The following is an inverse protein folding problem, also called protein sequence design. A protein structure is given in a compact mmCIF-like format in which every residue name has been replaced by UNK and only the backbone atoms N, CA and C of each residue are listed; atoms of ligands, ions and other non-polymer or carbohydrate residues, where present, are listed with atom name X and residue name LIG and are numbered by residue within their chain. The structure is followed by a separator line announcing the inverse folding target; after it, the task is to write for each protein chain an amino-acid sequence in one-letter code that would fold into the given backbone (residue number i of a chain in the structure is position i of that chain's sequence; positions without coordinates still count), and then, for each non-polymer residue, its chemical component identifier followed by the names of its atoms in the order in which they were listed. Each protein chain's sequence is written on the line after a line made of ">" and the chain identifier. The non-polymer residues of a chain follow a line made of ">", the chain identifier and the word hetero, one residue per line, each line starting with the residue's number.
data_IF_349470470470
#
_entry.id   IF_349470470470
#
_cell.length_a   1.000
_cell.length_b   1.000
_cell.length_c   1.000
_cell.angle_alpha   90.00
_cell.angle_beta   90.00
_cell.angle_gamma   90.00
#
_symmetry.space_group_name_H-M   'P 1'
#
loop_
_entity.id
_entity.type
_entity.pdbx_description
1 polymer ?
#
# COMPACT_ATOMS: atom_id res chain seq x y z
N UNK A 1 -7.91 -3.39 1.96
CA UNK A 1 -8.96 -2.70 3.10
C UNK A 1 -9.49 -4.19 3.85
N UNK A 2 -9.64 -3.73 5.27
CA UNK A 2 -10.56 -4.79 6.20
C UNK A 2 -11.88 -5.20 6.34
N UNK A 3 -12.22 -6.02 5.80
CA UNK A 3 -13.36 -6.31 5.75
C UNK A 3 -14.73 -5.58 6.30
N UNK A 4 -14.32 -5.41 7.80
CA UNK A 4 -14.79 -4.38 8.62
C UNK A 4 -15.40 -3.11 8.61
N UNK A 5 -14.14 -2.78 8.09
CA UNK A 5 -14.04 -1.32 7.34
C UNK A 5 -14.96 -1.25 6.14
N UNK A 6 -14.81 -1.99 5.35
CA UNK A 6 -16.17 -2.53 4.13
C UNK A 6 -17.23 -2.18 4.34
N UNK A 7 -17.54 -3.39 5.29
CA UNK A 7 -18.69 -4.03 6.27
C UNK A 7 -19.41 -2.94 6.46
N UNK A 8 -19.14 -1.80 7.12
CA UNK A 8 -19.12 -0.38 8.03
C UNK A 8 -19.76 0.70 6.54
N UNK A 9 -19.02 0.59 5.44
CA UNK A 9 -18.95 1.78 4.45
C UNK A 9 -19.92 1.44 3.56
N UNK A 10 -20.30 0.17 3.16
CA UNK A 10 -21.23 -0.12 2.49
C UNK A 10 -22.54 -0.37 2.71
N UNK A 11 -22.80 -0.48 4.43
CA UNK A 11 -23.91 -0.33 4.92
C UNK A 11 -24.99 1.12 5.26
N UNK A 12 -23.41 2.18 5.66
CA UNK A 12 -23.91 3.70 5.49
C UNK A 12 -24.27 3.91 4.40
N UNK A 13 -23.85 3.80 3.50
CA UNK A 13 -24.21 3.95 2.08
C UNK A 13 -25.28 3.54 1.12
N UNK A 14 -25.57 2.27 1.96
CA UNK A 14 -27.18 1.76 1.53
C UNK A 14 -28.65 2.24 2.17
N UNK A 15 -27.89 3.03 3.36
CA UNK A 15 -28.47 3.36 4.42
C UNK A 15 -29.12 2.25 5.78
N UNK A 16 -28.45 1.42 5.61
CA UNK A 16 -28.78 0.36 6.52
C UNK A 16 -28.12 0.88 7.77
N UNK A 17 -28.27 -0.49 9.27
CA UNK A 17 -27.69 -0.58 10.58
C UNK A 17 -27.03 -1.42 10.47
N UNK A 18 -25.63 -1.18 11.17
CA UNK A 18 -24.74 -2.18 12.11
C UNK A 18 -25.13 -2.80 13.54
N UNK A 19 -24.72 -4.14 13.49
CA UNK A 19 -25.19 -4.36 15.03
C UNK A 19 -25.01 -3.24 16.23
N UNK A 20 -25.63 -2.91 17.05
CA UNK A 20 -25.50 -2.20 17.83
C UNK A 20 -25.73 -0.63 17.71
N UNK A 21 -26.17 -0.56 16.05
CA UNK A 21 -26.36 0.71 15.65
C UNK A 21 -25.55 1.97 15.17
N UNK A 22 -25.63 2.99 14.72
CA UNK A 22 -25.26 4.16 15.01
C UNK A 22 -25.49 4.75 15.30
N UNK A 23 -24.82 6.02 15.88
CA UNK A 23 -25.15 6.68 17.06
C UNK A 23 -25.18 8.42 15.44
N UNK A 24 -26.21 9.48 15.81
CA UNK A 24 -26.80 10.04 14.43
C UNK A 24 -27.39 9.22 13.73
N UNK A 25 -27.83 8.13 13.13
CA UNK A 25 -28.03 7.57 11.92
C UNK A 25 -28.64 8.80 10.72
N UNK A 26 -29.76 9.36 11.18
CA UNK A 26 -30.55 10.02 10.22
C UNK A 26 -29.36 11.08 9.79
N UNK A 27 -28.74 11.42 10.56
CA UNK A 27 -27.59 12.63 10.50
C UNK A 27 -26.60 12.18 9.66
N UNK A 28 -26.10 10.96 9.92
CA UNK A 28 -24.71 10.30 8.73
C UNK A 28 -25.43 10.27 7.44
N UNK A 29 -26.80 9.61 7.05
CA UNK A 29 -27.69 9.47 5.85
C UNK A 29 -27.79 10.61 4.71
N UNK A 30 -27.60 11.92 5.40
CA UNK A 30 -27.96 12.88 5.41
C UNK A 30 -27.07 13.70 4.65
N UNK A 31 -25.69 13.44 5.30
CA UNK A 31 -24.28 13.77 4.98
C UNK A 31 -23.85 13.05 3.72
N UNK A 32 -24.47 12.30 2.78
CA UNK A 32 -24.39 11.53 1.84
C UNK A 32 -22.74 11.10 1.37
N UNK A 33 -22.10 10.48 1.85
CA UNK A 33 -20.91 9.98 2.53
C UNK A 33 -20.40 9.28 1.16
N UNK A 34 -20.21 9.77 -0.25
CA UNK A 34 -19.64 9.53 -1.71
C UNK A 34 -18.33 10.08 -2.07
N UNK A 35 -17.53 10.12 -0.79
CA UNK A 35 -15.72 10.39 -1.20
C UNK A 35 -15.71 11.40 -1.93
N UNK A 36 -16.62 12.30 -2.66
CA UNK A 36 -15.93 13.74 -3.19
C UNK A 36 -15.78 14.51 -2.35
N UNK A 37 -15.09 15.54 -2.65
CA UNK A 37 -15.01 16.98 -1.34
C UNK A 37 -15.95 17.67 -0.78
N UNK A 38 -17.07 17.31 -1.61
CA UNK A 38 -18.51 17.93 -1.29
C UNK A 38 -19.36 17.09 -0.14
N UNK A 39 -18.71 15.91 -0.19
CA UNK A 39 -18.98 14.85 1.26
C UNK A 39 -18.42 15.72 2.37
N UNK A 40 -16.95 15.58 2.04
CA UNK A 40 -16.31 16.22 2.94
C UNK A 40 -16.71 17.83 3.67
N UNK A 41 -16.93 18.65 2.72
CA UNK A 41 -17.81 19.80 3.08
C UNK A 41 -19.66 19.40 3.83
N UNK A 42 -19.93 18.19 3.18
CA UNK A 42 -21.73 18.09 4.49
C UNK A 42 -21.11 17.56 5.39
N UNK A 43 -19.87 16.34 5.56
CA UNK A 43 -19.37 16.00 7.14
C UNK A 43 -18.98 17.12 8.10
N UNK A 44 -18.37 17.99 7.54
CA UNK A 44 -17.70 19.32 8.31
C UNK A 44 -18.84 20.07 9.09
N UNK A 45 -20.22 20.05 7.87
CA UNK A 45 -21.19 20.34 8.09
C UNK A 45 -21.89 19.70 9.63
N UNK A 46 -22.28 18.62 9.27
CA UNK A 46 -22.69 17.16 10.18
C UNK A 46 -21.85 17.40 11.50
N UNK A 47 -20.50 17.46 11.42
CA UNK A 47 -19.55 17.33 12.90
C UNK A 47 -19.93 18.71 13.99
N UNK A 48 -20.18 19.88 12.73
CA UNK A 48 -20.24 21.24 13.75
C UNK A 48 -21.82 20.86 13.97
N UNK A 49 -22.96 20.97 13.86
CA UNK A 49 -24.17 20.62 14.06
C UNK A 49 -24.58 19.45 15.29
N UNK A 50 -23.73 18.45 15.18
CA UNK A 50 -23.45 17.48 16.44
C UNK A 50 -22.94 18.41 17.63
N UNK A 51 -21.98 18.67 17.01
CA UNK A 51 -21.08 19.39 18.26
C UNK A 51 -22.37 20.92 19.08
N UNK A 52 -22.84 21.68 17.99
CA UNK A 52 -23.84 22.77 18.94
C UNK A 52 -24.97 22.33 19.58
N UNK A 53 -25.42 21.32 18.57
CA UNK A 53 -27.21 20.90 18.70
C UNK A 53 -26.61 19.79 20.09
N UNK A 54 -26.48 18.89 20.04
CA UNK A 54 -26.43 17.34 20.09
C UNK A 54 -25.21 17.42 21.73
N UNK A 55 -24.24 18.22 21.30
CA UNK A 55 -23.75 18.47 22.70
C UNK A 55 -23.15 16.62 23.18
N UNK A 56 -22.74 15.92 22.80
CA UNK A 56 -22.04 14.25 23.66
C UNK A 56 -21.49 14.53 23.71
N UNK A 57 -21.54 13.55 25.18
CA UNK A 57 -20.83 13.40 26.16
C UNK A 57 -19.12 12.51 25.69
N UNK A 58 -18.15 12.16 26.32
CA UNK A 58 -16.71 11.39 25.58
C UNK A 58 -17.34 10.20 25.95
N UNK A 59 -18.29 9.74 27.17
CA UNK A 59 -18.42 8.43 27.60
C UNK A 59 -19.78 8.17 26.65
N UNK A 60 -20.77 8.67 25.72
CA UNK A 60 -21.81 8.37 24.90
C UNK A 60 -20.68 8.11 23.38
N UNK A 61 -20.00 8.39 23.61
CA UNK A 61 -18.64 8.21 21.90
C UNK A 61 -17.88 6.90 22.32
N UNK A 62 -17.23 7.01 23.72
CA UNK A 62 -16.35 5.76 23.94
C UNK A 62 -17.39 4.75 24.59
N UNK A 63 -17.87 4.22 25.26
CA UNK A 63 -18.65 3.46 25.69
C UNK A 63 -19.72 2.87 25.38
N UNK A 64 -20.12 2.90 24.23
CA UNK A 64 -21.77 2.61 23.99
C UNK A 64 -21.37 2.06 22.60
N UNK A 65 -22.07 0.81 22.31
CA UNK A 65 -21.66 0.34 20.82
C UNK A 65 -22.27 1.69 19.52
N UNK A 66 -23.28 2.16 19.88
CA UNK A 66 -23.50 3.19 19.01
C UNK A 66 -22.11 4.46 18.60
N UNK A 67 -22.02 4.78 19.84
CA UNK A 67 -20.81 5.69 19.81
C UNK A 67 -19.37 5.39 19.04
N UNK A 68 -19.39 4.07 19.32
CA UNK A 68 -18.06 3.41 18.84
C UNK A 68 -18.33 3.09 17.57
N UNK A 69 -19.48 2.99 17.01
CA UNK A 69 -19.68 2.41 15.63
C UNK A 69 -19.72 3.94 14.86
N UNK A 70 -20.02 5.16 15.50
CA UNK A 70 -20.14 5.80 14.85
C UNK A 70 -18.38 6.63 14.19
N UNK A 71 -17.99 6.80 15.41
CA UNK A 71 -16.67 7.47 15.54
C UNK A 71 -15.92 5.99 14.71
N UNK A 72 -15.66 4.89 14.40
CA UNK A 72 -15.07 4.53 13.82
C UNK A 72 -15.76 4.10 12.35
N UNK A 73 -16.80 4.44 11.68
CA UNK A 73 -17.78 4.49 10.55
C UNK A 73 -17.03 6.20 9.87
N UNK A 74 -16.48 7.22 10.87
CA UNK A 74 -15.64 8.09 9.78
C UNK A 74 -14.80 7.92 10.07
N UNK A 75 -13.84 7.26 10.85
CA UNK A 75 -12.41 7.16 10.95
C UNK A 75 -12.40 6.33 9.33
N UNK A 76 -13.18 4.92 9.11
CA UNK A 76 -12.72 4.46 7.77
C UNK A 76 -13.46 5.02 6.69
N UNK A 77 -14.13 6.23 6.72
CA UNK A 77 -14.41 6.78 5.38
C UNK A 77 -13.19 7.98 4.83
N UNK A 78 -12.55 8.79 6.27
CA UNK A 78 -11.51 9.45 6.17
C UNK A 78 -10.38 8.96 5.51
N UNK A 79 -10.35 7.73 6.25
CA UNK A 79 -8.94 6.95 5.56
C UNK A 79 -9.27 6.60 3.88
N UNK A 80 -10.64 6.00 3.75
CA UNK A 80 -10.72 5.60 2.55
C UNK A 80 -11.21 7.13 1.49
N UNK A 81 -11.12 7.97 1.86
CA UNK A 81 -10.65 9.38 0.73
C UNK A 81 -9.71 9.24 0.48
N UNK A 82 -8.66 9.28 2.06
CA UNK A 82 -7.23 9.09 1.77
C UNK A 82 -6.44 8.31 0.74
N UNK A 83 -6.74 7.04 0.47
CA UNK A 83 -6.61 5.53 0.21
C UNK A 83 -6.97 6.25 -1.44
N UNK A 84 -8.10 6.42 -1.87
CA UNK A 84 -8.91 7.13 -2.72
C UNK A 84 -7.84 8.22 -3.78
N UNK A 85 -7.36 9.27 -3.21
CA UNK A 85 -6.37 10.23 -3.51
C UNK A 85 -5.55 9.66 -4.00
N UNK A 86 -4.62 8.92 -3.18
CA UNK A 86 -3.27 8.90 -3.51
C UNK A 86 -3.01 7.14 -4.06
N UNK A 87 -3.66 6.02 -3.71
CA UNK A 87 -3.90 4.87 -3.64
C UNK A 87 -2.80 4.25 -2.95
N UNK A 88 -2.93 4.68 -1.59
CA UNK A 88 -1.99 4.01 -0.45
C UNK A 88 -2.68 2.67 -0.05
N UNK A 89 -1.99 2.01 0.44
CA UNK A 89 -2.59 0.35 0.93
C UNK A 89 -2.63 1.19 2.49
N UNK A 90 -3.73 0.54 2.87
CA UNK A 90 -3.98 0.57 4.75
C UNK A 90 -4.35 -0.42 4.91
N UNK A 91 -3.83 -0.54 6.17
CA UNK A 91 -4.04 -2.05 7.16
C UNK A 91 -4.35 -1.11 8.57
N UNK A 92 -5.75 -1.77 8.94
CA UNK A 92 -6.00 -1.51 10.14
C UNK A 92 -5.68 -2.36 11.13
N UNK A 93 -5.15 -1.92 12.68
CA UNK A 93 -4.89 -2.24 13.81
C UNK A 93 -5.19 -1.77 14.82
N UNK A 94 -5.41 -2.76 15.73
CA UNK A 94 -5.54 -1.83 17.36
C UNK A 94 -4.15 -2.18 17.97
N UNK A 95 -4.25 -1.30 18.76
CA UNK A 95 -2.90 -0.99 20.14
C UNK A 95 -2.26 -2.70 19.69
N UNK A 96 -2.22 -3.82 20.24
CA UNK A 96 -1.55 -4.72 20.49
C UNK A 96 -1.33 -5.07 19.39
N UNK A 97 -1.43 -5.48 17.73
CA UNK A 97 -1.62 -5.58 16.44
C UNK A 97 -0.41 -4.55 16.24
N UNK A 98 -0.52 -3.08 16.46
CA UNK A 98 0.27 -2.46 16.29
C UNK A 98 2.01 -2.27 16.45
N UNK A 99 1.49 -2.51 18.12
CA UNK A 99 3.02 -2.84 18.87
C UNK A 99 3.67 -3.81 18.63
N UNK A 100 3.07 -4.72 17.57
CA UNK A 100 3.89 -6.10 17.00
C UNK A 100 4.06 -5.88 15.79
N UNK A 101 3.99 -4.62 14.81
CA UNK A 101 4.50 -4.39 13.77
C UNK A 101 5.60 -3.28 13.63
N UNK A 102 4.83 -2.25 14.31
CA UNK A 102 5.77 -0.82 14.82
C UNK A 102 7.42 -1.17 14.63
N UNK A 103 8.21 -0.15 14.66
CA UNK A 103 9.56 -0.39 15.41
C UNK A 103 9.88 -0.97 17.01
N UNK A 104 10.66 -1.44 17.14
CA UNK A 104 10.97 -1.60 18.89
C UNK A 104 11.31 -0.24 19.42
N UNK A 105 10.22 -0.65 20.72
CA UNK A 105 10.61 0.95 21.36
C UNK A 105 9.70 1.71 21.04
N UNK A 106 8.53 1.86 19.71
CA UNK A 106 7.60 2.42 19.42
C UNK A 106 6.55 2.36 20.65
N UNK A 107 6.26 3.61 21.27
CA UNK A 107 5.29 4.08 22.53
C UNK A 107 4.16 4.17 22.39
N UNK A 108 2.79 3.54 21.95
CA UNK A 108 1.44 4.13 21.79
C UNK A 108 0.64 3.92 23.18
N UNK A 109 0.56 4.71 23.27
CA UNK A 109 -0.60 5.40 24.92
C UNK A 109 -2.12 4.17 24.64
N UNK A 110 -1.87 4.19 26.19
CA UNK A 110 -2.85 3.05 25.93
C UNK A 110 -4.72 4.01 26.23
N UNK A 111 -4.63 4.62 25.27
CA UNK A 111 -5.65 5.19 24.96
C UNK A 111 -7.21 4.72 24.16
N UNK A 112 -8.08 5.22 24.55
CA UNK A 112 -9.42 4.91 22.98
C UNK A 112 -8.87 4.88 21.71
N UNK A 113 -8.36 6.39 21.74
CA UNK A 113 -7.92 6.46 20.32
C UNK A 113 -7.11 5.71 20.09
N UNK A 114 -6.21 4.84 20.11
CA UNK A 114 -5.27 3.76 20.30
C UNK A 114 -6.10 2.52 19.16
N UNK A 115 -7.43 2.07 19.69
CA UNK A 115 -8.35 1.30 19.12
C UNK A 115 -8.23 0.76 17.47
N UNK A 116 -8.10 2.22 16.82
CA UNK A 116 -8.44 2.05 15.04
C UNK A 116 -7.40 2.76 15.19
N UNK A 117 -5.88 2.08 14.44
CA UNK A 117 -4.99 2.90 13.79
C UNK A 117 -5.04 2.30 12.07
N UNK A 118 -4.75 3.56 11.61
CA UNK A 118 -4.51 3.02 10.02
C UNK A 118 -3.13 3.29 10.00
N UNK A 119 -2.76 2.06 9.46
CA UNK A 119 -0.94 1.84 9.61
C UNK A 119 -1.11 2.31 7.73
N UNK A 120 0.02 2.60 7.13
CA UNK A 120 0.31 2.47 5.76
C UNK A 120 1.41 2.47 5.87
N UNK A 121 1.81 0.73 5.38
CA UNK A 121 3.12 -0.05 6.08
C UNK A 121 4.22 0.69 4.67
N UNK A 122 3.45 0.58 3.49
CA UNK A 122 4.49 0.77 2.26
C UNK A 122 5.38 2.71 2.68
N UNK A 123 4.63 3.63 3.21
CA UNK A 123 4.75 5.03 3.41
C UNK A 123 5.39 5.07 4.96
N UNK A 124 5.73 4.17 5.70
CA UNK A 124 6.10 4.02 7.16
C UNK A 124 5.66 5.37 8.15
N UNK A 125 3.70 5.41 7.67
CA UNK A 125 3.05 6.10 8.40
C UNK A 125 1.72 5.74 9.25
N UNK A 126 1.47 6.07 10.37
CA UNK A 126 0.31 5.83 11.03
C UNK A 126 -0.76 6.85 11.78
N UNK A 127 -1.63 6.59 11.37
CA UNK A 127 -2.64 7.32 11.89
C UNK A 127 -4.00 6.95 12.85
N UNK A 128 -4.37 7.76 13.80
CA UNK A 128 -5.09 7.55 14.64
C UNK A 128 -6.07 8.75 14.65
N UNK A 129 -7.11 8.24 13.54
CA UNK A 129 -8.32 9.22 12.99
C UNK A 129 -9.27 9.50 14.43
N UNK A 130 -9.81 8.48 14.79
CA UNK A 130 -10.34 8.65 16.62
C UNK A 130 -9.98 9.92 17.14
N UNK A 131 -8.69 10.05 18.09
CA UNK A 131 -8.34 11.39 18.50
C UNK A 131 -8.96 12.50 17.63
N UNK A 132 -8.41 12.75 16.46
CA UNK A 132 -9.55 13.71 15.46
C UNK A 132 -10.55 14.00 16.04
N UNK A 133 -11.59 13.02 15.05
CA UNK A 133 -12.79 12.75 15.33
C UNK A 133 -13.56 13.27 16.65
N UNK A 134 -13.05 12.43 17.82
CA UNK A 134 -13.51 12.59 18.96
C UNK A 134 -13.45 14.53 19.99
N UNK A 135 -12.12 15.17 19.45
CA UNK A 135 -11.72 16.46 19.48
C UNK A 135 -12.61 16.87 19.13
N UNK A 136 -12.82 16.80 17.76
CA UNK A 136 -13.71 17.76 16.45
C UNK A 136 -15.03 17.69 16.90
N UNK A 137 -15.95 16.73 17.46
CA UNK A 137 -17.38 16.30 18.06
C UNK A 137 -17.22 16.67 19.22
N UNK A 138 -16.17 16.65 20.06
CA UNK A 138 -16.27 17.56 21.33
C UNK A 138 -15.81 18.80 22.01
N UNK A 139 -15.90 19.30 20.75
CA UNK A 139 -15.35 20.98 20.24
C UNK A 139 -13.69 21.32 21.35
N UNK A 140 -12.65 20.39 21.17
CA UNK A 140 -11.26 20.26 21.88
C UNK A 140 -10.72 20.87 21.12
N UNK A 141 -11.00 20.61 19.24
CA UNK A 141 -10.37 21.11 17.92
C UNK A 141 -11.53 21.93 17.56
N UNK A 142 -11.14 23.18 17.17
CA UNK A 142 -11.88 23.81 15.86
C UNK A 142 -11.14 24.58 14.75
N UNK A 143 -9.88 24.40 14.74
CA UNK A 143 -9.61 25.55 14.37
C UNK A 143 -9.53 23.93 12.73
N UNK A 144 -8.87 22.46 12.87
CA UNK A 144 -8.61 21.80 12.09
C UNK A 144 -10.39 21.51 11.30
N UNK A 145 -10.29 21.72 9.95
CA UNK A 145 -11.55 21.27 9.06
C UNK A 145 -11.29 19.80 8.98
N UNK A 146 -12.67 19.57 8.14
CA UNK A 146 -12.50 18.09 7.88
C UNK A 146 -11.78 17.79 6.49
N UNK A 147 -11.42 18.96 5.37
CA UNK A 147 -10.49 19.08 4.33
C UNK A 147 -9.61 18.99 4.73
N UNK A 148 -9.02 20.39 5.62
CA UNK A 148 -7.68 20.50 5.88
C UNK A 148 -7.00 18.70 6.46
N UNK A 149 -7.41 18.38 7.25
CA UNK A 149 -7.19 17.19 8.43
C UNK A 149 -6.75 16.22 6.96
N UNK A 150 -7.98 15.86 6.41
CA UNK A 150 -7.37 14.66 5.35
C UNK A 150 -6.47 15.59 4.19
N UNK A 151 -6.51 16.47 3.90
CA UNK A 151 -5.24 17.35 3.17
C UNK A 151 -4.19 16.65 3.82
N UNK A 152 -3.93 17.19 5.09
CA UNK A 152 -2.59 17.10 6.15
C UNK A 152 -2.17 15.44 5.96
N UNK A 153 -3.46 14.49 6.00
CA UNK A 153 -3.01 13.07 6.23
C UNK A 153 -2.13 12.60 4.92
N UNK A 154 -2.94 13.31 2.94
CA UNK A 154 -2.21 12.77 2.16
C UNK A 154 -0.98 13.02 1.97
N UNK A 155 -0.88 14.72 2.56
CA UNK A 155 0.36 15.29 2.64
C UNK A 155 1.87 14.10 3.04
N UNK A 156 1.20 13.88 4.67
CA UNK A 156 2.00 12.77 5.09
C UNK A 156 2.32 11.41 4.63
N UNK A 157 0.85 11.24 3.65
CA UNK A 157 1.53 10.28 3.16
C UNK A 157 2.75 9.85 1.70
N UNK A 158 2.13 11.33 1.05
CA UNK A 158 3.26 11.15 0.18
C UNK A 158 5.08 12.20 0.52
N UNK A 159 5.35 12.20 1.36
CA UNK A 159 6.03 13.01 2.45
C UNK A 159 7.31 13.08 1.78
N UNK A 160 7.54 11.25 1.72
CA UNK A 160 8.91 11.09 1.54
C UNK A 160 8.96 10.77 -0.51
N UNK A 161 7.95 10.47 -1.58
CA UNK A 161 7.72 10.35 -2.28
C UNK A 161 6.48 10.15 -2.93
N UNK A 162 5.87 9.99 -3.86
CA UNK A 162 4.66 9.60 -4.78
C UNK A 162 4.50 8.52 -4.39
N UNK A 163 3.06 8.08 -4.02
CA UNK A 163 2.55 6.78 -3.68
C UNK A 163 2.80 5.37 -5.14
N UNK A 164 3.03 6.32 -6.19
CA UNK A 164 3.23 5.67 -7.42
C UNK A 164 4.44 5.10 -7.03
N UNK A 165 5.17 5.38 -6.43
CA UNK A 165 6.75 5.17 -6.49
C UNK A 165 6.56 3.79 -5.47
N UNK A 166 6.13 3.39 -4.51
CA UNK A 166 6.11 3.02 -3.27
C UNK A 166 5.11 1.29 -3.91
N UNK A 167 3.82 1.57 -4.33
CA UNK A 167 2.68 0.69 -4.86
C UNK A 167 3.85 -0.05 -6.48
N UNK A 168 4.87 0.56 -7.13
CA UNK A 168 5.83 0.23 -7.90
C UNK A 168 7.03 -0.47 -7.69
N UNK A 169 6.94 -0.08 -6.64
CA UNK A 169 8.24 -0.88 -5.76
C UNK A 169 8.06 -2.14 -5.14
N UNK A 170 6.62 -2.33 -4.53
CA UNK A 170 5.79 -3.42 -4.21
C UNK A 170 5.86 -4.40 -5.28
N UNK A 171 5.31 -3.61 -6.84
CA UNK A 171 5.23 -4.41 -7.69
C UNK A 171 6.56 -5.19 -8.30
N UNK A 172 7.46 -4.41 -7.99
CA UNK A 172 8.72 -5.23 -8.28
C UNK A 172 8.99 -6.26 -7.43
N UNK A 173 8.87 -6.29 -6.02
CA UNK A 173 9.21 -7.35 -5.71
C UNK A 173 7.89 -8.60 -5.67
N UNK A 174 7.05 -8.18 -6.01
CA UNK A 174 5.86 -9.20 -6.49
C UNK A 174 6.68 -9.66 -7.64
N UNK A 175 7.25 -8.79 -8.76
CA UNK A 175 7.25 -9.76 -10.20
C UNK A 175 8.36 -10.66 -9.70
N UNK A 176 9.58 -10.23 -9.19
CA UNK A 176 11.03 -10.67 -8.62
C UNK A 176 10.48 -12.29 -8.26
N UNK A 177 9.67 -12.22 -7.27
CA UNK A 177 9.75 -13.52 -6.07
C UNK A 177 8.72 -14.17 -6.96
N UNK A 178 8.11 -14.30 -8.50
CA UNK A 178 7.18 -15.12 -8.98
C UNK A 178 8.23 -15.49 -10.00
N UNK A 179 8.81 -14.60 -10.85
CA UNK A 179 10.27 -15.51 -11.69
C UNK A 179 11.27 -16.21 -10.92
N UNK A 180 11.74 -15.66 -9.43
CA UNK A 180 12.63 -16.33 -8.44
C UNK A 180 12.24 -17.56 -8.58
N UNK A 181 10.93 -17.94 -7.84
CA UNK A 181 10.01 -19.03 -7.60
C UNK A 181 10.04 -19.72 -9.11
N UNK A 182 9.95 -19.24 -10.69
CA UNK A 182 10.15 -20.30 -11.67
C UNK A 182 11.44 -20.62 -11.58
N UNK A 183 12.64 -19.65 -11.46
CA UNK A 183 13.68 -20.15 -11.73
C UNK A 183 14.32 -21.10 -10.72
N UNK A 184 14.10 -21.30 -9.00
CA UNK A 184 14.38 -22.39 -8.23
C UNK A 184 13.61 -23.31 -8.56
N UNK A 185 12.52 -23.53 -9.46
CA UNK A 185 11.44 -24.56 -9.89
C UNK A 185 12.39 -25.72 -11.04
N UNK A 186 13.55 -24.57 -11.57
CA UNK A 186 14.38 -24.97 -13.00
C UNK A 186 13.23 -24.90 -14.15
N UNK A 187 12.34 -24.08 -14.01
CA UNK A 187 11.36 -23.48 -15.05
C UNK A 187 12.33 -21.98 -15.56
N UNK A 188 12.40 -21.95 -16.59
CA UNK A 188 12.79 -20.73 -17.69
C UNK A 188 12.17 -20.07 -17.06
N UNK A 189 12.81 -18.88 -16.71
CA UNK A 189 12.33 -17.47 -16.73
C UNK A 189 12.11 -16.61 -18.17
N UNK A 190 10.90 -16.42 -18.25
CA UNK A 190 10.43 -15.88 -19.40
C UNK A 190 10.37 -14.53 -18.99
N UNK A 191 10.56 -13.66 -20.08
CA UNK A 191 10.15 -11.90 -19.63
C UNK A 191 8.52 -11.90 -19.56
N UNK A 192 8.48 -11.11 -18.46
CA UNK A 192 6.93 -10.95 -18.16
C UNK A 192 6.79 -9.52 -17.40
N UNK A 193 5.54 -8.53 -18.03
CA UNK A 193 5.10 -7.56 -17.25
C UNK A 193 4.05 -7.48 -16.49
N UNK A 194 4.07 -6.64 -15.48
CA UNK A 194 3.00 -6.56 -14.49
C UNK A 194 2.25 -4.74 -14.97
N UNK A 195 1.35 -4.38 -15.05
CA UNK A 195 0.81 -3.11 -15.11
C UNK A 195 -0.26 -2.83 -13.90
N UNK A 196 -0.14 -1.01 -13.70
CA UNK A 196 -1.01 -0.75 -12.93
C UNK A 196 -2.53 -0.38 -13.23
N UNK A 197 -2.97 -0.85 -14.67
CA UNK A 197 -3.69 -0.51 -15.59
C UNK A 197 -4.85 -1.25 -14.67
N UNK A 198 -6.17 -0.64 -14.65
CA UNK A 198 -7.10 -1.44 -14.12
C UNK A 198 -7.93 -2.52 -15.13
N UNK A 199 -8.25 -3.69 -14.53
CA UNK A 199 -7.91 -4.71 -14.12
C UNK A 199 -6.08 -4.73 -14.32
N UNK A 200 -5.34 -4.90 -13.04
CA UNK A 200 -4.19 -5.12 -13.30
C UNK A 200 -3.47 -6.21 -14.17
N UNK A 201 -2.85 -6.17 -14.79
CA UNK A 201 -2.87 -7.01 -15.71
C UNK A 201 -0.91 -7.60 -15.69
N UNK A 202 -1.65 -8.69 -15.40
CA UNK A 202 0.30 -9.78 -15.90
C UNK A 202 0.10 -10.59 -17.29
N UNK A 203 1.34 -9.89 -17.66
CA UNK A 203 1.37 -10.55 -18.96
C UNK A 203 2.82 -11.09 -19.03
N UNK A 204 2.68 -12.37 -19.64
CA UNK A 204 3.97 -13.01 -19.93
C UNK A 204 4.07 -13.30 -21.54
N UNK A 205 5.44 -12.57 -21.69
CA UNK A 205 5.73 -11.73 -23.11
C UNK A 205 6.47 -13.49 -24.06
N UNK A 206 5.38 -13.54 -24.51
CA UNK A 206 5.88 -15.27 -25.20
C UNK A 206 6.39 -14.36 -27.06
N UNK A 207 7.10 -15.05 -27.22
CA UNK A 207 7.88 -14.98 -28.66
C UNK A 207 8.72 -16.23 -28.90
N UNK A 208 8.97 -16.00 -30.54
CA UNK A 208 9.62 -16.80 -30.73
C UNK A 208 11.46 -16.28 -30.41
N UNK A 209 11.65 -15.34 -30.37
CA UNK A 209 12.86 -14.68 -30.04
C UNK A 209 13.19 -14.02 -28.84
N UNK A 210 13.31 -14.19 -27.63
CA UNK A 210 13.25 -13.47 -26.33
C UNK A 210 13.82 -12.05 -26.79
N UNK A 211 14.95 -11.63 -27.34
CA UNK A 211 15.45 -10.33 -27.61
C UNK A 211 14.50 -9.48 -28.43
N UNK A 212 13.88 -10.10 -29.12
CA UNK A 212 12.66 -9.08 -29.70
C UNK A 212 11.25 -9.13 -28.95
N UNK A 213 11.36 -9.92 -28.09
CA UNK A 213 10.03 -9.62 -27.00
C UNK A 213 10.47 -8.67 -25.38
N UNK A 214 11.81 -8.61 -25.74
CA UNK A 214 12.53 -7.47 -24.62
C UNK A 214 11.99 -5.86 -25.27
N UNK A 215 12.69 -6.17 -26.32
CA UNK A 215 12.65 -4.70 -27.14
C UNK A 215 11.18 -4.20 -27.18
N UNK A 216 10.37 -5.11 -27.90
CA UNK A 216 8.61 -4.66 -27.75
C UNK A 216 8.42 -4.17 -26.13
N UNK A 217 8.24 -5.02 -25.30
CA UNK A 217 8.41 -5.15 -24.02
C UNK A 217 8.53 -3.63 -23.65
N UNK A 218 10.45 -3.50 -23.80
CA UNK A 218 10.75 -1.74 -23.13
C UNK A 218 10.25 -0.57 -24.31
N UNK A 219 9.64 -0.78 -25.32
CA UNK A 219 9.00 0.45 -26.05
C UNK A 219 7.51 0.70 -25.85
N UNK A 220 7.17 -0.82 -24.83
CA UNK A 220 5.70 -0.26 -24.51
C UNK A 220 5.99 0.41 -23.17
N UNK A 221 6.65 -0.07 -21.95
CA UNK A 221 6.81 0.72 -21.19
C UNK A 221 7.07 2.34 -21.43
N UNK A 222 7.94 2.51 -22.52
CA UNK A 222 8.26 3.98 -22.87
C UNK A 222 6.89 5.15 -23.54
N UNK A 223 6.44 3.99 -24.24
CA UNK A 223 5.06 4.50 -24.84
C UNK A 223 3.64 4.64 -23.71
N UNK A 224 3.73 4.12 -23.06
CA UNK A 224 2.77 3.78 -21.44
C UNK A 224 0.99 3.91 -22.36
N UNK A 225 1.09 2.93 -23.56
CA UNK A 225 -0.13 3.36 -24.23
C UNK A 225 -1.63 2.94 -23.34
N UNK A 226 -1.32 2.34 -22.58
CA UNK A 226 -2.41 1.79 -21.67
C UNK A 226 -3.02 2.71 -20.44
N UNK A 227 -1.94 4.25 -20.13
CA UNK A 227 -2.03 5.02 -19.03
C UNK A 227 -1.86 4.66 -17.87
N UNK A 228 -1.39 3.52 -17.52
CA UNK A 228 -0.87 2.64 -16.36
C UNK A 228 -0.02 4.02 -15.45
N UNK A 229 -0.29 4.15 -14.06
CA UNK A 229 0.48 4.67 -13.40
C UNK A 229 2.27 4.65 -13.18
N UNK A 230 1.92 2.92 -12.90
CA UNK A 230 3.56 1.97 -13.51
C UNK A 230 3.49 1.07 -14.60
N UNK A 231 4.31 0.73 -14.32
CA UNK A 231 4.63 -0.62 -15.22
C UNK A 231 6.06 -1.14 -14.71
N UNK A 232 5.99 -2.33 -14.72
CA UNK A 232 7.22 -3.13 -14.19
C UNK A 232 7.59 -4.34 -15.41
N UNK A 233 8.59 -4.49 -15.90
CA UNK A 233 8.85 -6.04 -16.62
C UNK A 233 10.06 -6.60 -15.86
N UNK A 234 10.05 -7.47 -16.26
CA UNK A 234 10.84 -8.50 -15.67
C UNK A 234 11.50 -9.50 -16.78
N UNK A 235 12.75 -10.08 -16.91
CA UNK A 235 13.15 -11.18 -17.57
C UNK A 235 14.34 -11.72 -17.16
N UNK A 236 14.94 -12.77 -17.78
CA UNK A 236 16.52 -13.59 -17.56
C UNK A 236 17.29 -12.84 -18.04
N UNK A 237 18.63 -12.69 -17.33
CA UNK A 237 19.51 -12.17 -17.19
C UNK A 237 21.18 -12.37 -16.59
N UNK A 238 22.12 -11.76 -16.99
CA UNK A 238 23.49 -11.73 -16.06
C UNK A 238 23.83 -10.58 -15.82
N UNK A 239 23.66 -10.39 -14.29
CA UNK A 239 24.18 -9.11 -13.50
C UNK A 239 25.80 -9.52 -13.52
N UNK A 240 26.63 -8.66 -13.60
CA UNK A 240 28.10 -8.22 -13.65
C UNK A 240 28.19 -7.39 -12.26
N UNK A 241 28.40 -8.60 -10.85
CA UNK A 241 28.95 -7.99 -9.50
C UNK A 241 29.91 -8.05 -9.73
N UNK A 242 30.56 -7.29 -8.19
CA UNK A 242 31.62 -7.42 -8.10
C UNK A 242 32.89 -8.90 -7.53
N UNK A 243 31.47 -9.63 -7.48
CA UNK A 243 31.78 -10.89 -7.38
C UNK A 243 32.26 -11.97 -9.14
N UNK A 244 31.74 -11.31 -9.91
CA UNK A 244 32.18 -11.83 -10.87
C UNK A 244 30.56 -11.68 -12.15
N UNK A 245 30.26 -12.88 -13.02
CA UNK A 245 28.56 -13.05 -13.29
C UNK A 245 28.22 -13.65 -13.04
N UNK A 246 26.65 -12.95 -12.72
CA UNK A 246 25.81 -13.71 -11.90
C UNK A 246 24.65 -14.51 -13.14
N UNK A 247 23.91 -15.05 -12.88
CA UNK A 247 22.41 -15.00 -13.23
C UNK A 247 21.88 -14.73 -12.22
N UNK A 248 20.55 -13.72 -13.08
CA UNK A 248 19.77 -12.66 -12.59
C UNK A 248 18.21 -12.68 -12.97
N UNK A 249 17.64 -12.27 -12.21
CA UNK A 249 16.27 -12.14 -12.89
C UNK A 249 16.01 -10.02 -12.68
N UNK A 250 16.38 -9.95 -13.86
CA UNK A 250 16.31 -8.26 -14.15
C UNK A 250 15.39 -8.07 -14.07
N UNK A 251 14.67 -6.66 -13.42
CA UNK A 251 13.41 -6.13 -13.18
C UNK A 251 13.81 -4.53 -13.39
N UNK A 252 13.02 -4.35 -14.19
CA UNK A 252 12.56 -2.49 -14.63
C UNK A 252 11.53 -2.55 -13.99
N UNK A 253 11.66 -1.17 -13.25
CA UNK A 253 10.26 -0.53 -12.79
C UNK A 253 10.53 0.94 -13.63
N UNK A 254 8.74 0.79 -14.28
CA UNK A 254 8.69 2.71 -15.20
C UNK A 254 7.42 3.52 -14.08
N UNK A 255 7.70 4.41 -13.31
CA UNK A 255 6.40 5.25 -12.85
C UNK A 255 6.40 6.30 -13.38
N UNK A 256 4.71 7.15 -13.91
CA UNK A 256 4.44 7.84 -14.14
C UNK A 256 3.98 9.02 -14.04
N UNK A 257 4.01 10.06 -14.80
CA UNK A 257 3.04 11.39 -14.09
C UNK A 257 4.45 12.60 -13.48
N UNK A 258 4.05 13.46 -12.94
CA UNK A 258 4.51 14.50 -12.38
C UNK A 258 6.19 14.51 -11.52
N UNK A 259 6.12 13.20 -11.31
CA UNK A 259 7.56 12.31 -10.64
C UNK A 259 7.58 11.14 -11.07
N UNK A 260 8.35 10.85 -12.77
CA UNK A 260 8.43 9.65 -12.56
C UNK A 260 9.85 9.14 -12.19
N UNK A 261 9.73 7.88 -11.68
CA UNK A 261 10.80 6.94 -11.06
C UNK A 261 10.68 5.94 -12.16
N UNK A 262 12.27 5.99 -12.81
CA UNK A 262 12.78 4.58 -13.69
C UNK A 262 13.84 3.96 -12.93
N UNK A 263 14.19 2.93 -12.55
CA UNK A 263 14.91 2.02 -12.23
C UNK A 263 15.07 0.24 -12.73
N UNK A 264 16.27 0.19 -12.44
CA UNK A 264 16.78 -1.27 -12.87
C UNK A 264 17.18 -1.65 -12.08
N UNK A 265 16.91 -3.17 -10.99
CA UNK A 265 17.76 -4.17 -10.01
C UNK A 265 17.70 -5.29 -10.21
N UNK A 266 19.03 -5.93 -10.21
CA UNK A 266 19.26 -7.14 -10.57
C UNK A 266 18.66 -7.75 -9.49
N UNK A 267 18.09 -8.86 -9.46
CA UNK A 267 17.66 -9.63 -8.31
C UNK A 267 18.73 -11.86 -8.61
N UNK A 268 20.47 -11.68 -8.31
CA UNK A 268 20.86 -12.34 -9.00
C UNK A 268 20.23 -13.85 -7.64
N UNK A 269 21.22 -14.64 -8.44
CA UNK A 269 21.05 -16.05 -7.97
C UNK A 269 21.88 -16.94 -8.56
N UNK A 270 22.05 -17.96 -7.95
CA UNK A 270 22.78 -19.21 -8.13
C UNK A 270 21.90 -20.07 -8.53
N UNK A 271 22.30 -21.18 -9.74
CA UNK A 271 20.94 -21.87 -10.44
C UNK A 271 21.59 -23.53 -9.67
N UNK A 272 20.53 -24.59 -9.23
CA UNK A 272 21.28 -25.56 -8.57
C UNK A 272 22.36 -26.07 -10.08
N UNK A 273 23.56 -26.42 -9.46
CA UNK A 273 24.76 -27.19 -10.33
C UNK A 273 25.19 -28.38 -9.85
N UNK A 274 25.00 -29.37 -10.45
CA UNK A 274 25.57 -30.53 -9.54
C UNK A 274 25.31 -30.58 -8.27
N UNK A 275 26.07 -30.87 -6.85
CA UNK A 275 25.97 -30.92 -5.49
C UNK A 275 25.56 -29.02 -5.04
N UNK A 276 25.78 -28.10 -5.75
CA UNK A 276 25.17 -26.90 -5.43
C UNK A 276 23.43 -26.76 -5.36
N UNK A 277 23.08 -25.99 -4.10
CA UNK A 277 21.28 -26.06 -4.50
C UNK A 277 21.55 -24.32 -4.85
N UNK A 278 20.45 -24.20 -5.08
CA UNK A 278 19.55 -22.82 -5.49
C UNK A 278 19.64 -22.12 -4.36
N UNK A 279 20.55 -20.75 -4.71
CA UNK A 279 20.53 -19.65 -3.35
C UNK A 279 20.00 -18.71 -3.97
N UNK A 280 19.17 -18.02 -3.67
CA UNK A 280 19.24 -15.96 -3.68
C UNK A 280 20.35 -15.39 -2.98
N UNK A 281 20.49 -14.20 -3.76
CA UNK A 281 21.69 -13.57 -3.38
C UNK A 281 21.17 -11.97 -3.12
N UNK A 282 21.45 -10.90 -2.90
CA UNK A 282 21.25 -9.33 -1.94
C UNK A 282 20.98 -9.22 -3.43
N UNK A 283 19.73 -8.53 -3.74
CA UNK A 283 18.95 -7.38 -4.87
C UNK A 283 20.58 -6.29 -4.99
N UNK A 284 20.62 -5.95 -6.05
CA UNK A 284 21.39 -5.09 -6.88
C UNK A 284 21.21 -4.23 -7.83
N UNK A 285 20.68 -2.61 -7.27
CA UNK A 285 20.41 -2.08 -8.17
C UNK A 285 21.62 -1.59 -9.18
N UNK A 286 21.34 -1.35 -10.12
CA UNK A 286 21.74 -1.27 -11.30
C UNK A 286 22.17 0.13 -12.17
N UNK A 287 20.63 0.99 -11.67
CA UNK A 287 20.44 2.08 -11.93
C UNK A 287 19.53 2.56 -11.75
N UNK A 288 19.69 4.20 -11.85
CA UNK A 288 17.81 4.68 -11.36
C UNK A 288 17.96 6.26 -11.85
N UNK A 289 17.32 6.48 -12.18
CA UNK A 289 16.64 7.94 -12.32
C UNK A 289 16.94 9.35 -11.07
N UNK A 290 16.77 8.93 -10.51
CA UNK A 290 16.72 9.41 -8.66
C UNK A 290 18.10 8.77 -7.86
N UNK A 291 18.21 9.73 -6.67
CA UNK A 291 19.34 9.53 -6.19
C UNK A 291 19.08 8.17 -4.86
N UNK A 292 20.23 7.39 -4.87
CA UNK A 292 20.31 6.08 -4.08
C UNK A 292 19.20 6.74 -2.66
N UNK A 293 19.35 7.32 -1.92
CA UNK A 293 18.75 6.99 -0.98
C UNK A 293 17.00 7.56 -1.19
N UNK A 294 16.21 7.97 -2.14
CA UNK A 294 15.37 7.71 -2.79
C UNK A 294 14.57 6.61 -2.74
N UNK A 295 15.76 5.67 -3.13
CA UNK A 295 15.62 4.13 -3.22
C UNK A 295 16.02 3.38 -2.66
N UNK A 296 16.75 3.44 -1.42
CA UNK A 296 16.64 2.86 -0.23
C UNK A 296 15.40 2.77 0.72
N UNK A 297 15.19 3.63 0.48
CA UNK A 297 13.47 3.89 1.36
C UNK A 297 12.57 3.20 0.69
N UNK A 298 12.47 2.75 -0.31
CA UNK A 298 11.39 1.98 -1.07
C UNK A 298 11.33 0.22 -0.66
N UNK A 299 12.63 0.42 -0.15
CA UNK A 299 13.16 -1.40 -0.12
C UNK A 299 12.03 -2.04 0.81
N UNK A 300 11.51 -1.24 1.81
CA UNK A 300 10.47 -2.31 2.85
C UNK A 300 9.34 -2.77 1.54
N UNK A 301 8.92 -1.55 0.70
CA UNK A 301 8.12 -2.08 -0.04
C UNK A 301 8.19 -3.00 -1.29
N UNK A 302 9.22 -3.48 -1.18
CA UNK A 302 10.35 -4.60 -2.59
C UNK A 302 9.76 -5.53 -1.37
N UNK A 303 10.44 -5.53 -0.28
CA UNK A 303 10.58 -6.85 0.51
C UNK A 303 9.11 -6.95 0.63
N UNK A 304 7.79 -6.00 1.28
CA UNK A 304 6.50 -6.48 1.13
C UNK A 304 6.16 -7.41 0.01
N UNK A 305 6.45 -7.02 -1.35
CA UNK A 305 6.28 -7.29 -2.53
C UNK A 305 6.37 -8.71 -2.44
N UNK A 306 8.03 -8.74 -2.28
CA UNK A 306 8.76 -10.28 -2.44
C UNK A 306 8.32 -11.23 -1.44
N UNK A 307 7.33 -10.91 -0.33
CA UNK A 307 6.53 -12.12 1.01
C UNK A 307 5.52 -11.96 0.33
N UNK A 308 4.46 -11.32 -0.71
CA UNK A 308 2.99 -11.25 -0.74
C UNK A 308 3.06 -12.61 -1.73
N UNK A 309 4.21 -13.02 -2.44
CA UNK A 309 3.88 -14.29 -3.26
C UNK A 309 3.73 -15.17 -2.33
N UNK A 310 3.01 -16.38 -2.65
CA UNK A 310 3.21 -18.07 -2.08
C UNK A 310 3.80 -18.82 -2.92
N UNK A 311 5.01 -19.42 -2.73
CA UNK A 311 5.58 -20.15 -3.06
C UNK A 311 4.71 -21.67 -3.17
N UNK A 312 5.30 -22.14 -4.42
CA UNK A 312 4.17 -23.66 -4.31
C UNK A 312 4.73 -24.37 -3.87
N UNK A 313 6.36 -24.92 -3.81
CA UNK A 313 6.80 -26.21 -3.53
C UNK A 313 7.45 -26.18 -1.75
N UNK A 314 6.83 -25.60 -1.32
CA UNK A 314 6.68 -24.86 0.41
C UNK A 314 7.93 -25.00 0.83
N UNK A 315 9.22 -24.10 -0.08
CA UNK A 315 10.10 -23.03 -0.21
C UNK A 315 9.77 -21.63 0.06
N UNK A 316 10.61 -21.20 0.71
CA UNK A 316 10.33 -19.26 0.62
C UNK A 316 11.47 -18.68 0.17
N UNK A 317 11.55 -17.55 -0.20
CA UNK A 317 12.39 -17.14 -0.98
C UNK A 317 13.64 -16.06 0.67
N UNK A 318 12.97 -16.46 1.68
CA UNK A 318 13.94 -15.74 2.88
C UNK A 318 14.91 -17.27 3.10
N UNK A 319 14.20 -18.74 2.87
CA UNK A 319 15.04 -19.81 2.82
C UNK A 319 16.16 -19.76 2.09
N UNK A 320 15.49 -19.90 0.95
CA UNK A 320 16.85 -19.83 -0.08
C UNK A 320 18.03 -18.48 -0.45
N UNK A 321 17.37 -17.53 0.39
CA UNK A 321 18.09 -16.32 0.82
C UNK A 321 19.43 -16.69 1.94
N UNK A 322 19.03 -17.16 2.45
CA UNK A 322 19.87 -17.61 3.89
C UNK A 322 20.99 -19.01 3.74
N UNK A 323 20.58 -19.49 2.52
CA UNK A 323 21.45 -20.52 2.31
C UNK A 323 23.08 -20.00 1.04
N UNK A 324 22.86 -18.71 0.31
CA UNK A 324 23.87 -17.99 -0.44
C UNK A 324 24.71 -16.83 0.31
#
# INVERSE_FOLDING_TARGET
>A
MNEIAQHFLATCAKGGEVDGGWLFAKALQQAQLDYSDKSLSRLEQLLSAIRERAKPSREALQETPKGRNFCSLLAYYLIEVVQRRTGASVDWLDRAAALRVFPAGTQLPDAPLTRLIANVPDQGAAFMPLGWIEARVLGEDQQTRVDDYVAGLVAQVERDGPVVWWTGMHAVGQLASWQMMMAADGGTVQPARLTSAAPKTFEMLMGADAKESLQRAGQAMEDNREGAAWQVLSYDGIADLRRGRVDAVMVMLYTYGASPLRLKIAFPYQPTQGSRRFAILDPTLLGANVEDAKISMLGGAMERGIQSIKWAFGTTWNQLRQAG
#
